data_IF_679736991319
#
_entry.id   IF_679736991319
#
_cell.length_a   1.000
_cell.length_b   1.000
_cell.length_c   1.000
_cell.angle_alpha   90.00
_cell.angle_beta   90.00
_cell.angle_gamma   90.00
#
_symmetry.space_group_name_H-M   'P 1'
#
loop_
_entity.id
_entity.type
_entity.pdbx_description
1 polymer ?
#
# COMPACT_ATOMS: atom_id res chain seq x y z
N UNK A 1 1.00 19.60 -16.37
CA UNK A 1 2.03 18.67 -15.67
C UNK A 1 1.86 18.81 -14.14
N UNK A 2 1.69 17.13 -14.01
CA UNK A 2 1.60 16.67 -12.78
C UNK A 2 2.98 16.56 -11.58
N UNK A 3 2.94 17.82 -10.23
CA UNK A 3 4.35 17.41 -9.34
C UNK A 3 4.00 16.59 -8.14
N UNK A 4 4.99 16.16 -8.36
CA UNK A 4 5.04 15.07 -7.30
C UNK A 4 4.96 15.31 -5.86
N UNK A 5 5.52 16.67 -5.53
CA UNK A 5 5.22 17.01 -4.12
C UNK A 5 3.81 17.98 -3.83
N UNK A 6 3.44 17.93 -4.79
CA UNK A 6 2.16 18.29 -4.34
C UNK A 6 1.42 16.98 -4.38
N UNK A 7 1.02 16.02 -4.77
CA UNK A 7 0.54 14.65 -4.78
C UNK A 7 0.94 14.50 -3.45
N UNK A 8 2.47 14.74 -2.81
CA UNK A 8 2.79 14.22 -1.42
C UNK A 8 2.11 14.63 -0.39
N UNK A 9 1.98 16.21 -0.71
CA UNK A 9 1.47 16.91 0.16
C UNK A 9 0.10 16.29 0.71
N UNK A 10 -0.65 16.22 -0.29
CA UNK A 10 -2.67 15.97 -0.17
C UNK A 10 -2.18 14.70 0.15
N UNK A 11 -1.64 13.46 -0.02
CA UNK A 11 -1.22 12.79 0.47
C UNK A 11 -1.32 12.50 1.99
N UNK A 12 0.24 13.28 2.74
CA UNK A 12 0.25 13.64 3.89
C UNK A 12 -1.08 13.89 4.65
N UNK A 13 -1.61 15.46 3.95
CA UNK A 13 -2.89 15.87 4.71
C UNK A 13 -3.37 15.26 4.44
N UNK A 14 -4.62 14.63 3.47
CA UNK A 14 -6.07 14.27 3.56
C UNK A 14 -5.82 12.51 3.80
N UNK A 15 -4.72 12.01 3.30
CA UNK A 15 -5.16 10.77 3.62
C UNK A 15 -4.37 10.30 4.48
N UNK A 16 -3.14 9.92 4.97
CA UNK A 16 -2.45 9.66 6.00
C UNK A 16 -3.00 10.22 7.03
N UNK A 17 -3.65 10.87 7.46
CA UNK A 17 -4.21 10.82 8.77
C UNK A 17 -5.72 9.73 9.06
N UNK A 18 -5.79 9.42 7.91
CA UNK A 18 -7.65 8.70 7.78
C UNK A 18 -6.78 7.79 8.47
N UNK A 19 -5.81 6.88 8.23
CA UNK A 19 -5.22 5.77 9.02
C UNK A 19 -5.17 5.90 10.62
N UNK A 20 -5.10 6.50 10.93
CA UNK A 20 -5.10 6.94 12.85
C UNK A 20 -6.34 6.47 13.68
N UNK A 21 -8.03 5.81 12.64
CA UNK A 21 -8.67 4.95 13.27
C UNK A 21 -8.59 3.68 13.06
N UNK A 22 -7.70 3.40 12.13
CA UNK A 22 -7.44 1.87 12.51
C UNK A 22 -6.77 1.19 13.51
N UNK A 23 -6.28 -0.06 13.61
CA UNK A 23 -5.56 -0.73 14.60
C UNK A 23 -4.03 -0.48 14.50
N UNK A 24 -3.28 -0.65 15.80
CA UNK A 24 -1.66 -0.77 15.32
C UNK A 24 -1.28 -0.88 14.65
N UNK A 25 -1.43 -1.84 13.43
CA UNK A 25 -0.93 -2.52 12.55
C UNK A 25 -1.14 -2.20 11.47
N UNK A 26 -1.96 -1.19 11.31
CA UNK A 26 -2.54 -0.47 9.84
C UNK A 26 -2.67 0.92 9.90
N UNK A 27 -2.04 2.00 11.17
CA UNK A 27 -1.78 2.90 11.31
C UNK A 27 -1.32 3.71 10.66
N UNK A 28 -0.74 4.92 11.03
CA UNK A 28 -0.27 6.00 10.15
C UNK A 28 1.23 5.33 9.59
N UNK A 29 2.02 4.75 10.85
CA UNK A 29 3.10 4.49 10.60
C UNK A 29 3.73 3.24 9.96
N UNK A 30 2.30 2.51 9.73
CA UNK A 30 2.17 1.30 8.53
C UNK A 30 1.74 2.07 6.94
N UNK A 31 1.33 2.94 6.94
CA UNK A 31 1.05 3.13 5.93
C UNK A 31 2.20 4.28 5.11
N UNK A 32 2.79 4.72 5.70
CA UNK A 32 3.76 5.52 5.78
C UNK A 32 5.20 4.99 5.31
N UNK A 33 5.35 3.71 5.85
CA UNK A 33 6.08 2.59 5.62
C UNK A 33 6.32 2.05 4.26
N UNK A 34 5.13 1.46 4.27
CA UNK A 34 4.51 1.10 3.26
C UNK A 34 5.29 1.72 1.64
N UNK A 35 4.50 3.24 1.81
CA UNK A 35 4.67 4.17 0.97
C UNK A 35 6.01 4.21 0.64
N UNK A 36 6.95 4.33 1.74
CA UNK A 36 8.69 4.26 1.05
C UNK A 36 9.48 2.94 0.80
N UNK A 37 8.66 2.23 1.71
CA UNK A 37 9.11 0.70 0.50
C UNK A 37 8.99 0.53 -1.18
N UNK A 38 7.53 0.77 -0.95
CA UNK A 38 6.97 0.62 -2.56
C UNK A 38 7.96 2.14 -3.71
N UNK A 39 8.26 3.23 -2.71
CA UNK A 39 8.98 4.29 -3.83
C UNK A 39 10.40 3.77 -3.60
N UNK A 40 11.02 3.23 -3.12
CA UNK A 40 12.17 2.40 -3.09
C UNK A 40 12.21 0.81 -4.10
N UNK A 41 11.48 -0.02 -4.31
CA UNK A 41 11.17 -0.50 -4.84
C UNK A 41 10.86 -0.17 -6.70
N UNK A 42 10.55 0.98 -6.31
CA UNK A 42 10.39 1.86 -8.00
C UNK A 42 11.78 2.19 -8.16
N UNK A 43 12.66 1.94 -7.79
CA UNK A 43 13.61 2.46 -8.29
C UNK A 43 14.33 1.47 -9.64
N UNK A 44 14.09 0.15 -9.26
CA UNK A 44 14.68 -0.77 -9.78
C UNK A 44 13.31 -1.13 -11.33
N UNK A 45 12.59 -0.41 -11.32
CA UNK A 45 11.55 -0.34 -12.57
C UNK A 45 11.35 1.24 -12.90
N UNK A 46 12.18 1.31 -14.14
CA UNK A 46 11.95 2.71 -14.72
C UNK A 46 10.81 3.21 -15.74
N UNK A 47 10.08 1.93 -15.38
CA UNK A 47 8.76 2.42 -16.47
C UNK A 47 7.82 2.72 -15.72
N UNK A 48 7.85 2.61 -14.39
CA UNK A 48 6.83 2.84 -13.27
C UNK A 48 6.93 4.35 -12.99
N UNK A 49 5.68 4.94 -12.93
CA UNK A 49 5.16 6.32 -12.69
C UNK A 49 5.32 6.31 -11.39
N UNK A 50 6.32 7.16 -10.36
CA UNK A 50 6.24 7.12 -9.02
C UNK A 50 4.60 7.86 -8.33
N UNK A 51 4.03 8.21 -9.58
CA UNK A 51 2.94 9.43 -8.56
C UNK A 51 1.69 8.14 -8.83
N UNK A 52 1.62 7.57 -10.09
CA UNK A 52 1.00 6.59 -9.57
C UNK A 52 1.31 5.40 -8.24
N UNK A 53 2.02 5.39 -8.28
CA UNK A 53 2.16 4.32 -7.39
C UNK A 53 2.41 4.76 -5.70
N UNK A 54 2.37 6.10 -5.78
CA UNK A 54 2.40 6.68 -4.35
C UNK A 54 0.88 6.73 -3.62
N UNK A 55 -0.22 7.18 -4.81
CA UNK A 55 -1.12 7.17 -4.60
C UNK A 55 -1.59 6.05 -4.25
N UNK A 56 -1.43 5.23 -5.04
CA UNK A 56 -1.78 3.69 -4.73
C UNK A 56 -1.23 2.82 -3.59
N UNK A 57 -0.49 3.30 -3.10
CA UNK A 57 0.05 2.76 -1.98
C UNK A 57 -0.47 3.58 -0.51
N UNK A 58 -0.49 4.61 -0.73
CA UNK A 58 -0.66 5.52 0.25
C UNK A 58 -2.89 5.15 0.55
N UNK A 59 -3.65 4.85 -0.61
CA UNK A 59 -4.99 4.24 -0.40
C UNK A 59 -5.21 3.06 -0.64
N UNK A 60 -4.12 1.97 -0.49
CA UNK A 60 -4.41 0.13 -0.50
C UNK A 60 -4.83 -0.30 0.73
N UNK A 61 -4.82 0.66 2.60
CA UNK A 61 -5.47 0.02 3.37
C UNK A 61 -6.93 0.73 3.60
N UNK A 62 -7.25 2.18 2.81
CA UNK A 62 -8.72 2.67 3.30
C UNK A 62 -9.49 1.96 3.45
N UNK A 63 -9.79 1.04 3.00
CA UNK A 63 -10.91 0.27 2.75
C UNK A 63 -11.12 -0.54 4.05
N UNK A 64 -10.43 -0.60 5.06
CA UNK A 64 -10.56 -1.06 6.34
C UNK A 64 -11.52 -0.30 7.26
N UNK A 65 -12.02 0.92 6.43
CA UNK A 65 -12.90 1.32 7.17
C UNK A 65 -14.17 0.91 7.32
N UNK A 66 -14.43 -0.19 5.93
CA UNK A 66 -15.59 -0.94 5.61
C UNK A 66 -15.44 -2.60 6.23
N UNK A 67 -14.22 -2.89 7.03
CA UNK A 67 -14.11 -4.07 7.61
C UNK A 67 -12.57 -4.77 6.98
N UNK A 68 -12.61 -5.76 7.36
CA UNK A 68 -11.47 -6.43 7.30
C UNK A 68 -11.51 -7.22 5.96
N UNK A 69 -12.79 -8.06 6.11
CA UNK A 69 -13.37 -8.96 4.60
C UNK A 69 -12.91 -8.55 3.59
N UNK A 70 -13.13 -7.53 2.77
CA UNK A 70 -12.98 -7.42 1.43
C UNK A 70 -12.24 -5.50 1.86
N UNK A 71 -11.64 -5.40 2.20
CA UNK A 71 -10.90 -4.41 2.29
C UNK A 71 -10.39 -3.85 0.92
N UNK A 72 -9.54 -4.56 0.68
CA UNK A 72 -8.63 -4.66 -0.54
C UNK A 72 -10.41 -4.13 -1.85
N UNK A 73 -11.02 -4.65 -1.91
CA UNK A 73 -12.40 -4.10 -2.86
C UNK A 73 -12.59 -2.71 -2.03
N UNK A 74 -12.67 -2.74 -1.16
CA UNK A 74 -13.11 -0.97 -1.08
C UNK A 74 -12.60 0.40 -1.22
N UNK A 75 -11.14 -0.52 -1.15
CA UNK A 75 -9.88 0.33 -0.90
C UNK A 75 -9.89 1.01 -2.99
N UNK A 76 -10.25 -0.18 -3.64
CA UNK A 76 -10.05 0.41 -4.90
C UNK A 76 -11.21 1.16 -5.60
N UNK A 77 -12.94 0.68 -4.48
CA UNK A 77 -14.13 1.72 -4.80
C UNK A 77 -13.73 3.12 -4.66
N UNK A 78 -13.24 3.12 -3.25
CA UNK A 78 -12.65 4.83 -2.91
C UNK A 78 -11.96 5.83 -3.53
N UNK A 79 -11.06 4.70 -4.14
CA UNK A 79 -9.77 5.39 -5.25
C UNK A 79 -11.15 5.95 -6.05
N UNK A 80 -11.64 4.93 -7.01
CA UNK A 80 -12.19 5.07 -7.91
C UNK A 80 -13.59 6.38 -7.73
N UNK A 81 -13.99 6.43 -6.56
CA UNK A 81 -14.62 7.41 -6.39
C UNK A 81 -14.37 9.01 -6.00
N UNK A 82 -13.22 9.02 -5.49
CA UNK A 82 -12.14 10.18 -5.09
C UNK A 82 -11.84 11.64 -6.08
N UNK A 83 -12.78 12.54 -6.52
CA UNK A 83 -12.87 12.79 -7.44
C UNK A 83 -11.61 13.84 -7.02
N UNK A 84 -11.19 14.12 -6.29
CA UNK A 84 -9.91 14.97 -6.14
C UNK A 84 -8.78 14.44 -6.96
N UNK A 85 -9.13 13.30 -7.33
CA UNK A 85 -7.79 12.49 -8.07
C UNK A 85 -7.60 12.90 -9.07
N UNK A 86 -8.66 13.44 -9.81
CA UNK A 86 -8.81 13.77 -11.31
C UNK A 86 -8.53 14.49 -11.34
N UNK A 87 -7.42 15.88 -10.47
CA UNK A 87 -7.21 16.75 -10.67
C UNK A 87 -5.45 16.69 -11.63
N UNK A 88 -5.24 15.51 -11.41
CA UNK A 88 -3.88 15.10 -11.50
C UNK A 88 -3.63 13.83 -12.35
N UNK A 89 -4.60 12.85 -12.49
CA UNK A 89 -5.02 11.38 -13.21
C UNK A 89 -6.14 11.09 -14.29
N UNK A 90 -5.71 10.50 -15.42
CA UNK A 90 -6.52 10.69 -16.34
C UNK A 90 -7.58 9.22 -15.72
N UNK A 91 -8.54 8.85 -16.33
CA UNK A 91 -9.36 7.66 -15.26
C UNK A 91 -9.04 6.37 -15.67
N UNK A 92 -7.98 6.36 -17.18
CA UNK A 92 -7.49 5.54 -17.00
C UNK A 92 -6.32 5.04 -16.31
N UNK A 93 -5.42 6.62 -15.84
CA UNK A 93 -4.55 6.61 -14.90
C UNK A 93 -5.17 5.76 -13.22
N UNK A 94 -6.43 6.21 -13.09
CA UNK A 94 -7.08 6.42 -11.73
C UNK A 94 -7.60 4.74 -11.51
N UNK A 95 -8.08 3.96 -12.63
CA UNK A 95 -8.47 2.30 -12.82
C UNK A 95 -6.88 1.49 -12.68
N UNK A 96 -5.36 1.96 -13.33
CA UNK A 96 -4.77 1.33 -13.18
C UNK A 96 -4.36 1.50 -11.48
N UNK A 97 -4.68 2.96 -10.82
CA UNK A 97 -4.27 2.81 -9.24
C UNK A 97 -5.28 2.02 -8.51
N UNK A 98 -6.12 2.12 -8.54
CA UNK A 98 -7.58 0.99 -8.41
C UNK A 98 -7.04 -0.28 -8.13
N UNK A 99 -6.47 -0.69 -9.83
CA UNK A 99 -6.11 -2.43 -9.74
C UNK A 99 -5.20 -2.45 -8.51
N UNK A 100 -4.28 -1.65 -8.28
CA UNK A 100 -3.07 -1.65 -7.54
C UNK A 100 -3.50 -1.98 -5.71
N UNK A 101 -4.42 -1.40 -5.89
CA UNK A 101 -4.64 -1.33 -4.42
C UNK A 101 -5.58 -2.62 -3.88
N UNK A 102 -6.21 -2.73 -5.09
CA UNK A 102 -7.41 -4.07 -5.38
C UNK A 102 -6.55 -5.35 -5.26
N UNK A 103 -5.31 -5.32 -5.63
CA UNK A 103 -4.63 -6.55 -6.40
C UNK A 103 -3.35 -6.79 -4.93
N UNK A 104 -3.27 -6.09 -4.14
CA UNK A 104 -2.22 -5.64 -2.91
C UNK A 104 -2.56 -7.21 -1.95
N UNK A 105 -3.60 -7.55 -1.98
CA UNK A 105 -3.99 -8.77 -0.96
C UNK A 105 -2.93 -9.69 -1.38
N UNK A 106 -2.46 -10.76 -0.62
CA UNK A 106 -1.39 -11.95 -1.01
C UNK A 106 -2.99 -12.78 -1.33
N UNK A 107 -4.08 -13.02 -0.49
CA UNK A 107 -5.27 -14.04 -0.97
C UNK A 107 -6.10 -13.51 -1.71
N UNK A 108 -5.64 -12.91 -3.08
CA UNK A 108 -6.42 -12.52 -3.67
C UNK A 108 -6.62 -13.43 -4.35
N UNK A 109 -7.24 -13.99 -5.41
CA UNK A 109 -7.88 -15.55 -6.33
C UNK A 109 -7.02 -14.90 -7.69
N UNK A 110 -5.73 -14.36 -7.80
CA UNK A 110 -5.14 -13.93 -8.54
C UNK A 110 -4.11 -13.24 -8.90
N UNK A 111 -2.90 -12.76 -9.80
CA UNK A 111 -1.98 -12.36 -9.19
C UNK A 111 -2.02 -10.79 -9.90
N UNK A 112 -1.21 -9.93 -8.70
CA UNK A 112 -1.49 -8.73 -9.48
C UNK A 112 -1.50 -8.07 -11.17
N UNK A 113 -2.51 -7.26 -11.47
CA UNK A 113 -2.64 -7.01 -13.00
C UNK A 113 -1.87 -6.32 -13.28
N UNK A 114 -1.04 -5.55 -12.43
CA UNK A 114 -0.21 -4.80 -12.99
C UNK A 114 1.02 -4.58 -11.91
N UNK A 115 2.32 -3.75 -12.45
CA UNK A 115 3.43 -3.92 -11.72
C UNK A 115 3.44 -2.84 -10.37
N UNK A 116 2.37 -2.46 -10.78
CA UNK A 116 2.13 -1.05 -9.00
C UNK A 116 1.44 -2.20 -8.08
N UNK A 117 0.54 -2.92 -9.10
CA UNK A 117 -0.13 -4.09 -7.80
C UNK A 117 1.09 -5.05 -7.52
N UNK A 118 1.85 -5.53 -8.02
CA UNK A 118 2.80 -5.87 -7.35
C UNK A 118 3.76 -5.06 -6.48
N UNK A 119 4.26 -3.89 -6.76
CA UNK A 119 5.00 -3.27 -5.74
C UNK A 119 4.39 -2.88 -4.04
N UNK A 120 3.28 -2.65 -4.53
CA UNK A 120 2.42 -2.62 -3.35
C UNK A 120 2.57 -3.27 -2.23
N UNK A 121 1.95 -4.51 -2.96
CA UNK A 121 1.95 -5.77 -2.40
C UNK A 121 3.31 -6.33 -1.99
N UNK A 122 4.27 -6.40 -2.51
CA UNK A 122 5.64 -6.42 -2.04
C UNK A 122 6.34 -5.77 -0.61
N UNK A 123 6.19 -4.53 -1.26
CA UNK A 123 5.66 -3.68 -0.10
C UNK A 123 5.63 -3.51 1.39
N UNK A 124 4.05 -4.66 1.22
CA UNK A 124 3.66 -4.56 2.25
C UNK A 124 3.73 -5.60 3.05
N UNK A 125 4.39 -6.90 2.29
CA UNK A 125 4.86 -8.40 2.97
C UNK A 125 6.42 -8.26 3.10
N UNK A 126 7.07 -7.09 2.77
CA UNK A 126 8.34 -6.86 3.59
C UNK A 126 8.20 -5.91 4.64
N UNK A 127 7.30 -5.62 5.04
CA UNK A 127 7.06 -4.55 6.35
C UNK A 127 6.63 -5.56 7.17
N UNK A 128 5.63 -6.82 7.12
CA UNK A 128 5.32 -7.47 8.02
C UNK A 128 6.17 -8.70 8.55
N UNK A 129 7.52 -9.10 7.20
CA UNK A 129 8.57 -10.38 7.79
C UNK A 129 9.37 -9.52 8.78
N UNK A 130 9.54 -8.12 7.90
CA UNK A 130 10.28 -7.46 9.04
C UNK A 130 9.72 -7.04 10.65
N UNK A 131 8.45 -7.08 10.75
CA UNK A 131 7.89 -7.27 11.81
C UNK A 131 8.17 -8.20 12.74
N UNK A 132 7.79 -9.34 12.22
CA UNK A 132 8.03 -10.90 12.53
C UNK A 132 9.18 -10.72 13.19
N UNK A 133 10.18 -10.97 12.21
CA UNK A 133 11.53 -10.98 12.58
C UNK A 133 12.05 -10.01 13.73
N UNK A 134 11.46 -9.01 13.92
CA UNK A 134 11.92 -7.97 14.84
C UNK A 134 11.50 -8.46 16.18
N UNK A 135 10.52 -9.47 15.91
CA UNK A 135 9.56 -9.91 17.23
C UNK A 135 10.33 -10.91 17.98
N UNK A 136 10.39 -11.37 17.06
CA UNK A 136 11.30 -12.92 17.28
C UNK A 136 12.38 -12.51 18.10
N UNK A 137 13.45 -11.71 17.74
CA UNK A 137 14.37 -11.49 18.15
C UNK A 137 14.22 -10.75 19.43
N UNK A 138 13.57 -9.78 20.09
CA UNK A 138 13.34 -9.34 21.06
C UNK A 138 12.44 -10.56 21.92
N UNK A 139 12.13 -11.29 21.67
CA UNK A 139 11.73 -12.46 22.54
C UNK A 139 12.98 -13.44 22.95
N UNK A 140 14.21 -13.22 22.04
CA UNK A 140 15.49 -14.01 22.37
C UNK A 140 15.00 -15.28 21.59
N UNK A 141 14.60 -15.67 20.62
CA UNK A 141 14.18 -16.70 20.22
C UNK A 141 15.27 -17.39 19.93
N UNK A 142 15.27 -17.74 19.70
CA UNK A 142 15.59 -18.85 19.30
C UNK A 142 14.58 -19.48 18.46
N UNK A 143 14.19 -19.12 17.97
CA UNK A 143 12.69 -19.48 17.53
C UNK A 143 13.74 -19.36 16.50
N UNK A 144 13.28 -19.84 15.80
CA UNK A 144 13.87 -20.71 15.06
C UNK A 144 13.33 -19.94 13.55
N UNK A 145 14.06 -20.23 13.16
CA UNK A 145 13.20 -20.12 11.91
C UNK A 145 11.92 -20.18 11.24
N UNK A 146 11.93 -21.47 11.92
CA UNK A 146 10.89 -21.74 11.02
C UNK A 146 10.06 -20.93 11.37
N UNK A 147 9.90 -20.02 11.64
CA UNK A 147 8.99 -19.53 11.71
C UNK A 147 9.16 -18.40 10.52
N UNK A 148 9.99 -18.68 10.31
CA UNK A 148 10.08 -17.40 9.41
C UNK A 148 9.29 -18.25 7.68
N UNK A 149 9.27 -19.19 7.77
CA UNK A 149 8.93 -19.46 6.93
C UNK A 149 7.59 -18.91 6.64
N UNK A 150 7.00 -19.12 7.23
CA UNK A 150 6.05 -18.85 7.19
C UNK A 150 5.58 -18.06 6.41
N UNK A 151 6.47 -17.44 6.39
CA UNK A 151 5.82 -16.47 6.27
C UNK A 151 5.68 -16.66 4.97
#
# INVERSE_FOLDING_TARGET
MRGVEEIREFVEREIVPRYDRFDAGHGRDHVQTVISQALSLAQYYPEVDKCLLLVAAAYHDLGLAYGRKEHHIHSARIIREDERLRQWFSEQEIGTIADAAEDHRASSDHAPRTIYGRIVAEADRIIDGETIVRRALQYGLKHEPGLDREG
#
